data_IF_069636011154
#
_entry.id   IF_069636011154
#
_cell.length_a   1.000
_cell.length_b   1.000
_cell.length_c   1.000
_cell.angle_alpha   90.00
_cell.angle_beta   90.00
_cell.angle_gamma   90.00
#
_symmetry.space_group_name_H-M   'P 1'
#
loop_
_entity.id
_entity.type
_entity.pdbx_description
1 polymer ?
#
# COMPACT_ATOMS: atom_id res chain seq x y z
N UNK A 1 31.01 -38.38 0.83
CA UNK A 1 31.37 -37.16 0.92
C UNK A 1 30.62 -36.56 1.49
N UNK A 2 31.50 -35.48 2.16
CA UNK A 2 30.44 -34.54 3.34
C UNK A 2 29.89 -32.96 2.52
N UNK A 3 29.13 -31.96 3.16
CA UNK A 3 29.18 -31.32 4.59
C UNK A 3 27.71 -31.08 5.03
N UNK A 4 27.04 -31.08 6.13
CA UNK A 4 27.14 -29.86 7.09
C UNK A 4 26.04 -28.64 7.11
N UNK A 5 25.45 -27.88 8.34
CA UNK A 5 24.79 -28.78 9.51
C UNK A 5 23.90 -28.02 10.05
N UNK A 6 22.82 -27.93 11.01
CA UNK A 6 22.66 -28.00 12.22
C UNK A 6 22.36 -26.40 12.58
N UNK A 7 20.96 -26.56 13.66
CA UNK A 7 21.11 -24.98 14.59
C UNK A 7 19.64 -25.02 14.71
N UNK A 8 18.92 -25.96 15.23
CA UNK A 8 17.48 -25.59 15.85
C UNK A 8 17.56 -25.77 17.53
N UNK A 9 16.41 -25.02 17.99
CA UNK A 9 16.04 -25.56 19.28
C UNK A 9 16.95 -24.27 20.63
N UNK A 10 15.98 -23.75 20.92
CA UNK A 10 15.28 -23.60 22.69
C UNK A 10 14.51 -22.69 22.72
N UNK A 11 13.36 -22.98 23.18
CA UNK A 11 12.38 -22.01 23.84
C UNK A 11 12.67 -22.54 25.92
N UNK A 12 12.88 -21.27 26.87
CA UNK A 12 13.35 -21.89 27.71
C UNK A 12 12.29 -20.84 28.87
N UNK A 13 11.15 -21.23 29.55
CA UNK A 13 10.46 -20.56 30.67
C UNK A 13 11.33 -20.64 31.77
N UNK A 14 11.16 -19.93 32.48
CA UNK A 14 12.10 -20.01 33.81
C UNK A 14 11.41 -18.31 34.59
N UNK A 15 10.57 -19.15 35.77
CA UNK A 15 9.73 -18.25 36.67
C UNK A 15 11.00 -17.46 37.80
N UNK A 16 10.24 -16.12 37.80
CA UNK A 16 11.20 -15.46 38.63
C UNK A 16 11.98 -15.85 40.11
N UNK A 17 12.89 -15.17 40.39
CA UNK A 17 13.41 -15.28 41.55
C UNK A 17 14.21 -13.61 41.76
N UNK A 18 13.55 -13.21 43.21
CA UNK A 18 13.67 -12.14 43.75
C UNK A 18 15.41 -11.80 44.39
N UNK A 19 16.38 -11.14 43.28
CA UNK A 19 18.06 -11.07 43.98
C UNK A 19 18.29 -9.48 43.56
N UNK A 20 18.79 -8.93 44.38
CA UNK A 20 19.44 -7.63 44.02
C UNK A 20 19.86 -7.25 42.83
N UNK A 21 18.90 -6.63 42.50
CA UNK A 21 19.16 -6.36 40.52
C UNK A 21 20.54 -4.76 40.22
N UNK A 22 21.13 -5.63 40.44
CA UNK A 22 22.69 -5.26 39.41
C UNK A 22 22.02 -6.08 38.75
N UNK A 23 22.00 -5.02 37.58
CA UNK A 23 21.89 -5.62 35.81
C UNK A 23 23.12 -6.49 35.64
N UNK A 24 23.44 -7.88 35.44
CA UNK A 24 24.35 -8.07 35.46
C UNK A 24 24.29 -8.71 33.54
N UNK A 25 24.27 -6.65 32.61
CA UNK A 25 24.86 -7.32 30.83
C UNK A 25 26.16 -7.99 30.74
N UNK A 26 25.96 -9.33 30.60
CA UNK A 26 26.60 -10.28 29.31
C UNK A 26 26.56 -9.77 28.05
N UNK A 27 27.43 -8.90 27.73
CA UNK A 27 27.28 -9.02 26.25
C UNK A 27 27.54 -10.32 25.22
N UNK A 28 26.65 -10.38 24.34
CA UNK A 28 26.35 -11.77 23.61
C UNK A 28 27.51 -12.20 22.70
N UNK A 29 28.42 -10.97 22.29
CA UNK A 29 29.55 -10.99 21.78
C UNK A 29 30.74 -10.82 21.74
N UNK A 30 30.90 -10.54 23.24
CA UNK A 30 32.27 -10.56 23.57
C UNK A 30 32.49 -11.47 24.76
N UNK A 31 32.95 -12.38 24.49
CA UNK A 31 33.32 -13.83 25.60
C UNK A 31 34.18 -13.34 26.01
N UNK A 32 34.99 -12.08 26.28
CA UNK A 32 37.06 -11.98 26.50
C UNK A 32 36.55 -10.97 27.99
N UNK A 33 35.42 -10.94 28.33
CA UNK A 33 35.79 -9.63 29.60
C UNK A 33 34.84 -10.05 30.88
N UNK A 34 35.24 -10.65 31.84
CA UNK A 34 34.40 -11.30 33.23
C UNK A 34 34.44 -9.59 33.84
N UNK A 35 34.90 -8.75 33.52
CA UNK A 35 35.01 -7.16 34.12
C UNK A 35 33.29 -6.73 34.57
N UNK A 36 32.20 -6.82 35.32
CA UNK A 36 31.13 -5.97 35.50
C UNK A 36 31.11 -4.25 35.10
N UNK A 37 30.56 -4.46 33.74
CA UNK A 37 30.33 -3.33 33.37
C UNK A 37 29.07 -2.75 34.22
N UNK A 38 29.18 -1.35 35.23
CA UNK A 38 28.17 -0.96 35.77
C UNK A 38 27.21 0.13 34.74
N UNK A 39 26.24 -0.40 34.68
CA UNK A 39 25.45 0.46 34.22
C UNK A 39 24.99 1.42 34.92
N UNK A 40 24.60 2.61 34.69
CA UNK A 40 24.35 3.40 35.41
C UNK A 40 22.94 4.63 35.17
N UNK A 41 22.81 4.91 33.89
CA UNK A 41 21.50 4.83 33.23
C UNK A 41 21.05 4.27 31.94
N UNK A 42 19.84 4.78 31.50
CA UNK A 42 19.23 4.53 30.45
C UNK A 42 18.40 5.47 29.67
N UNK A 43 18.30 5.25 28.33
CA UNK A 43 17.70 6.81 27.29
C UNK A 43 17.23 5.57 26.23
N UNK A 44 15.84 5.55 26.58
CA UNK A 44 14.64 4.97 25.55
C UNK A 44 14.90 6.22 24.21
N UNK A 45 15.09 5.21 23.38
CA UNK A 45 14.55 5.62 22.05
C UNK A 45 13.46 5.76 21.19
N UNK A 46 13.81 6.37 20.27
CA UNK A 46 12.48 6.37 19.63
C UNK A 46 12.38 5.32 18.46
N UNK A 47 10.89 4.68 18.68
CA UNK A 47 10.22 3.84 17.93
C UNK A 47 10.77 3.43 16.36
N UNK A 48 11.53 2.22 15.92
CA UNK A 48 11.50 2.15 14.62
C UNK A 48 10.41 0.96 14.51
N UNK A 49 9.15 1.87 13.26
CA UNK A 49 8.32 1.50 13.18
C UNK A 49 8.42 0.47 11.98
N UNK A 50 9.20 0.54 11.12
CA UNK A 50 9.57 -0.49 10.33
C UNK A 50 9.98 -1.73 11.04
N UNK A 51 11.27 -1.63 11.32
CA UNK A 51 11.31 -2.74 12.22
C UNK A 51 10.70 -3.83 13.31
N UNK A 52 9.91 -2.76 13.89
CA UNK A 52 8.64 -2.86 14.88
C UNK A 52 9.56 -2.54 16.18
N UNK A 53 10.48 -2.18 16.26
CA UNK A 53 11.29 -2.44 17.53
C UNK A 53 11.78 -0.70 18.18
N UNK A 54 11.83 -1.17 19.70
CA UNK A 54 12.40 0.09 20.08
C UNK A 54 14.11 -0.06 20.91
N UNK A 55 14.63 0.60 20.58
CA UNK A 55 15.83 0.79 20.90
C UNK A 55 16.09 1.63 22.10
N UNK A 56 16.61 0.57 23.14
CA UNK A 56 17.30 1.24 24.47
C UNK A 56 18.92 1.33 25.04
N UNK A 57 18.97 2.77 24.87
CA UNK A 57 20.69 2.52 25.32
C UNK A 57 21.07 2.79 26.68
N UNK A 58 21.78 1.61 26.68
CA UNK A 58 22.62 1.89 28.29
C UNK A 58 23.83 2.43 27.91
N UNK A 59 24.24 3.10 29.59
CA UNK A 59 25.08 3.91 29.60
C UNK A 59 25.83 3.95 30.71
N UNK A 60 26.77 4.17 30.93
CA UNK A 60 28.04 4.29 32.29
C UNK A 60 28.51 5.70 32.38
N UNK A 61 28.14 6.88 33.06
CA UNK A 61 27.74 8.23 33.11
C UNK A 61 27.71 8.64 31.54
N UNK A 62 28.20 9.16 30.71
CA UNK A 62 28.06 9.75 29.56
C UNK A 62 28.33 9.23 28.12
N UNK A 63 28.59 7.89 28.69
CA UNK A 63 29.16 6.87 27.59
C UNK A 63 27.79 5.56 27.27
N UNK A 64 27.30 5.55 26.13
CA UNK A 64 26.74 4.80 25.31
C UNK A 64 27.68 3.19 25.78
N UNK A 65 27.29 2.16 26.59
CA UNK A 65 28.01 1.06 27.07
C UNK A 65 27.25 -0.37 26.08
N UNK A 66 25.75 -0.04 25.88
CA UNK A 66 25.34 -0.98 25.18
C UNK A 66 23.78 -0.40 24.31
N UNK A 67 23.19 -0.85 23.63
CA UNK A 67 22.43 -0.69 22.90
C UNK A 67 21.15 -1.93 22.78
N UNK A 68 19.78 -1.77 22.78
CA UNK A 68 19.62 -3.24 22.44
C UNK A 68 18.08 -2.73 21.83
N UNK A 69 17.81 -3.67 21.02
CA UNK A 69 15.97 -3.33 20.38
C UNK A 69 15.25 -4.64 21.12
N UNK A 70 14.23 -3.56 21.91
CA UNK A 70 13.36 -4.63 21.90
C UNK A 70 12.26 -4.77 20.97
N UNK A 71 11.91 -6.30 20.65
CA UNK A 71 10.71 -6.54 19.66
C UNK A 71 9.08 -6.09 20.40
N UNK A 72 8.66 -4.86 19.48
CA UNK A 72 7.42 -4.19 19.91
C UNK A 72 6.36 -5.43 19.54
N UNK A 73 5.44 -5.99 20.50
CA UNK A 73 4.24 -6.48 20.14
C UNK A 73 3.34 -5.58 19.38
N UNK A 74 2.72 -6.00 18.38
CA UNK A 74 1.24 -4.89 18.16
C UNK A 74 0.12 -5.42 18.62
N UNK A 75 -0.43 -4.67 18.66
CA UNK A 75 -2.25 -4.87 18.97
C UNK A 75 -3.00 -3.87 18.57
N UNK A 76 -4.25 -4.37 17.48
CA UNK A 76 -5.06 -3.61 17.10
C UNK A 76 -6.20 -2.59 18.28
N UNK A 77 -6.23 -1.48 18.30
CA UNK A 77 -7.38 -1.39 19.22
C UNK A 77 -8.39 -0.59 18.66
N UNK A 78 -8.34 -0.47 16.85
CA UNK A 78 -9.63 0.05 15.96
C UNK A 78 -9.32 -0.54 15.20
N UNK A 79 -10.17 -1.25 14.08
CA UNK A 79 -10.05 -2.21 13.14
C UNK A 79 -10.37 -1.01 11.83
N UNK A 80 -9.10 -1.12 11.27
CA UNK A 80 -9.54 -0.12 9.47
C UNK A 80 -10.34 -0.75 8.84
N UNK A 81 -11.39 0.21 8.44
CA UNK A 81 -12.55 -0.01 7.04
C UNK A 81 -11.87 0.22 5.98
N UNK A 82 -12.97 0.28 5.19
CA UNK A 82 -12.30 0.58 3.51
C UNK A 82 -11.84 2.14 3.31
N UNK A 83 -12.89 2.48 4.52
CA UNK A 83 -12.52 4.22 4.37
C UNK A 83 -12.20 4.92 5.49
N UNK A 84 -12.30 4.48 7.02
CA UNK A 84 -11.43 4.48 8.08
C UNK A 84 -9.98 4.24 8.35
N UNK A 85 -9.64 4.97 8.10
CA UNK A 85 -8.27 4.60 9.19
C UNK A 85 -8.48 3.59 10.38
N UNK A 86 -7.82 2.62 10.52
CA UNK A 86 -7.68 1.98 11.64
C UNK A 86 -6.50 2.41 12.77
N UNK A 87 -6.59 2.25 14.09
CA UNK A 87 -5.44 2.08 15.12
C UNK A 87 -5.00 0.81 15.70
N UNK A 88 -3.64 0.73 16.02
CA UNK A 88 -3.19 0.16 17.20
C UNK A 88 -2.27 0.36 17.93
N UNK A 89 -1.32 0.21 18.75
CA UNK A 89 -0.11 -0.04 19.55
C UNK A 89 0.49 -1.25 18.99
N UNK A 90 2.11 -0.53 19.56
CA UNK A 90 3.64 -1.22 19.55
C UNK A 90 3.70 -1.03 20.73
N UNK A 91 3.71 -2.76 21.56
CA UNK A 91 4.10 -2.43 23.04
C UNK A 91 5.38 -3.02 23.11
N UNK A 92 6.37 -2.63 23.49
CA UNK A 92 7.63 -3.30 24.42
C UNK A 92 8.04 -3.27 25.66
N UNK A 93 8.35 -4.61 26.41
CA UNK A 93 9.05 -4.13 27.95
C UNK A 93 10.46 -4.63 27.27
N UNK A 94 10.96 -3.66 28.35
CA UNK A 94 12.54 -4.27 28.54
C UNK A 94 13.13 -3.75 30.36
N UNK A 95 14.02 -4.25 30.39
CA UNK A 95 14.76 -4.36 31.75
C UNK A 95 15.13 -3.42 31.71
N UNK A 96 14.57 -2.29 32.89
CA UNK A 96 15.33 -0.99 33.26
C UNK A 96 16.45 -1.18 34.51
N UNK A 97 17.36 0.16 34.31
CA UNK A 97 18.81 0.05 35.30
C UNK A 97 18.41 -0.19 36.32
N UNK A 98 17.32 0.26 37.50
CA UNK A 98 16.07 0.06 38.82
C UNK A 98 16.12 -1.56 39.04
N UNK A 99 16.37 -2.25 38.23
CA UNK A 99 16.09 -3.89 37.84
C UNK A 99 14.59 -4.03 37.87
N UNK A 100 13.59 -2.99 37.28
CA UNK A 100 12.20 -3.27 37.26
C UNK A 100 12.35 -3.56 35.53
N UNK A 101 11.09 -4.17 34.85
CA UNK A 101 10.81 -4.34 33.80
C UNK A 101 9.53 -2.90 33.75
N UNK A 102 10.11 -2.04 32.40
CA UNK A 102 9.42 -1.12 31.88
C UNK A 102 8.53 -1.26 30.89
N UNK A 103 7.75 -0.71 30.16
CA UNK A 103 6.91 -1.08 29.32
C UNK A 103 6.82 0.27 28.24
N UNK A 104 7.07 0.42 27.53
CA UNK A 104 6.75 1.75 26.57
C UNK A 104 5.60 1.01 25.29
N UNK A 105 4.60 1.80 25.13
CA UNK A 105 3.74 2.05 24.28
C UNK A 105 3.61 3.19 23.69
N UNK A 106 3.40 2.83 21.50
CA UNK A 106 3.57 3.95 21.00
C UNK A 106 1.84 3.57 19.85
N UNK A 107 1.56 4.21 20.36
CA UNK A 107 -0.15 4.41 19.02
C UNK A 107 0.54 4.88 17.91
N UNK A 108 -0.14 3.59 16.99
CA UNK A 108 0.59 4.06 15.56
C UNK A 108 -1.19 4.02 14.54
N UNK A 109 -0.93 5.01 13.38
CA UNK A 109 -2.52 4.98 12.80
C UNK A 109 -2.49 3.49 11.34
N UNK A 110 -3.01 2.58 11.38
CA UNK A 110 -3.48 1.68 10.25
C UNK A 110 -4.05 2.18 8.84
N UNK A 111 -4.09 2.34 7.57
CA UNK A 111 -4.10 3.02 6.96
C UNK A 111 -5.65 2.76 6.30
N UNK A 112 -6.29 3.25 5.71
CA UNK A 112 -7.83 2.57 5.54
C UNK A 112 -7.48 1.30 4.37
N UNK A 113 -8.19 0.06 4.53
CA UNK A 113 -8.19 -0.88 3.80
C UNK A 113 -8.26 -1.08 2.54
N UNK A 114 -9.16 0.56 1.84
CA UNK A 114 -9.56 0.67 0.35
C UNK A 114 -10.40 -0.43 0.19
N UNK A 115 -11.30 0.30 -0.79
CA UNK A 115 -12.43 -0.87 -1.27
C UNK A 115 -11.88 -1.89 -2.15
N UNK A 116 -12.50 -2.96 -1.69
CA UNK A 116 -12.37 -4.29 -3.04
C UNK A 116 -13.77 -4.12 -3.50
N UNK A 117 -13.33 -3.88 -4.62
CA UNK A 117 -14.87 -3.97 -5.47
C UNK A 117 -14.32 -5.49 -6.39
N UNK A 118 -15.93 -6.16 -6.52
CA UNK A 118 -15.75 -7.49 -7.36
C UNK A 118 -16.00 -7.28 -8.68
N UNK A 119 -16.14 -7.91 -9.43
CA UNK A 119 -16.76 -7.79 -10.91
C UNK A 119 -18.11 -6.86 -10.92
N UNK A 120 -17.95 -6.86 -12.15
CA UNK A 120 -18.88 -5.54 -13.04
C UNK A 120 -19.92 -6.45 -13.01
N UNK A 121 -21.09 -6.11 -12.84
CA UNK A 121 -22.53 -6.85 -13.30
C UNK A 121 -22.71 -5.63 -13.86
N UNK A 122 -23.43 -5.72 -15.67
CA UNK A 122 -24.45 -4.80 -16.42
C UNK A 122 -25.81 -4.52 -15.80
N UNK A 123 -26.36 -3.31 -15.77
CA UNK A 123 -27.53 -3.24 -15.35
C UNK A 123 -28.68 -3.74 -16.45
N UNK A 124 -28.17 -4.01 -17.83
CA UNK A 124 -29.30 -3.78 -18.92
C UNK A 124 -29.71 -2.57 -19.65
N UNK A 125 -29.46 -1.44 -18.81
CA UNK A 125 -30.12 0.03 -19.22
C UNK A 125 -28.36 0.96 -19.27
N UNK A 126 -27.61 0.33 -19.62
CA UNK A 126 -26.51 1.29 -20.06
C UNK A 126 -25.13 1.19 -18.91
N UNK A 127 -25.74 0.89 -18.13
CA UNK A 127 -24.49 0.87 -16.64
C UNK A 127 -24.32 -0.47 -16.29
N UNK A 128 -23.41 -0.56 -15.59
CA UNK A 128 -22.37 -1.36 -14.93
C UNK A 128 -22.28 -1.23 -13.27
N UNK A 129 -22.51 -2.32 -12.49
CA UNK A 129 -22.04 -2.01 -11.38
C UNK A 129 -21.38 -2.82 -10.69
N UNK A 130 -20.34 -2.19 -9.22
CA UNK A 130 -19.85 -3.49 -8.99
C UNK A 130 -19.45 -3.12 -7.33
N UNK A 131 -19.94 -4.21 -6.75
CA UNK A 131 -19.70 -4.16 -5.03
C UNK A 131 -18.31 -4.47 -4.21
N UNK A 132 -18.38 -3.64 -3.42
CA UNK A 132 -17.25 -3.75 -2.34
C UNK A 132 -16.92 -5.19 -1.59
N UNK A 133 -16.64 -5.92 -1.62
CA UNK A 133 -16.86 -7.67 -0.69
C UNK A 133 -16.34 -7.10 1.19
N UNK A 134 -16.17 -6.01 0.81
CA UNK A 134 -15.39 -5.97 2.35
C UNK A 134 -17.25 -4.89 3.30
N UNK A 135 -17.44 -3.94 2.48
CA UNK A 135 -18.67 -3.05 3.06
C UNK A 135 -19.85 -2.77 2.53
N UNK A 136 -20.16 -3.91 1.22
CA UNK A 136 -21.20 -3.73 0.34
C UNK A 136 -20.89 -2.28 -0.70
N UNK A 137 -19.94 -1.38 -0.02
CA UNK A 137 -20.23 -0.01 -1.29
C UNK A 137 -20.57 -0.48 -3.05
N UNK A 138 -21.35 0.34 -3.43
CA UNK A 138 -21.48 0.23 -4.91
C UNK A 138 -20.60 1.40 -5.43
N UNK A 139 -20.20 0.62 -6.46
CA UNK A 139 -19.89 2.14 -7.55
C UNK A 139 -20.33 1.51 -9.00
N UNK A 140 -21.12 2.44 -9.71
CA UNK A 140 -21.61 2.63 -10.56
C UNK A 140 -20.69 3.36 -11.80
N UNK A 141 -20.85 2.33 -13.02
CA UNK A 141 -20.20 3.22 -14.18
C UNK A 141 -21.14 3.16 -15.67
N UNK A 142 -20.62 3.87 -16.70
CA UNK A 142 -21.85 3.75 -17.92
C UNK A 142 -20.95 2.30 -18.12
N UNK A 143 -21.87 1.43 -19.03
CA UNK A 143 -21.19 -0.16 -19.41
C UNK A 143 -21.25 0.24 -20.84
N UNK A 144 -19.86 0.42 -21.27
CA UNK A 144 -19.35 0.74 -22.79
C UNK A 144 -19.59 -0.50 -23.46
N UNK A 145 -20.13 -1.87 -22.60
CA UNK A 145 -20.78 -2.63 -23.85
C UNK A 145 -22.09 -2.54 -24.19
N UNK A 146 -23.14 -1.83 -23.69
CA UNK A 146 -24.18 -1.85 -23.77
C UNK A 146 -24.58 -0.72 -24.83
N UNK A 147 -25.45 -2.05 -25.83
CA UNK A 147 -25.78 -1.78 -27.44
C UNK A 147 -27.26 -1.71 -26.82
N UNK A 148 -27.83 -0.25 -26.70
CA UNK A 148 -29.13 0.10 -26.89
C UNK A 148 -30.09 -0.84 -28.03
N UNK A 149 -31.03 -1.38 -27.62
CA UNK A 149 -32.20 -2.22 -28.61
C UNK A 149 -32.72 -1.29 -29.75
N UNK A 150 -32.50 -1.94 -31.03
CA UNK A 150 -32.75 -0.98 -32.12
C UNK A 150 -34.14 -0.39 -31.38
N UNK A 151 -34.76 1.05 -32.04
CA UNK A 151 -36.04 1.58 -31.74
C UNK A 151 -36.71 0.49 -32.99
N UNK A 152 -37.60 -0.14 -32.39
CA UNK A 152 -38.76 -0.69 -33.62
C UNK A 152 -38.27 -2.64 -33.57
N UNK A 153 -37.43 -3.07 -32.73
CA UNK A 153 -37.67 -4.75 -32.55
C UNK A 153 -38.43 -4.96 -31.15
N UNK A 154 -39.88 -5.15 -31.42
CA UNK A 154 -40.29 -5.42 -29.74
C UNK A 154 -39.98 -6.84 -29.18
N UNK A 155 -39.45 -6.43 -27.60
CA UNK A 155 -39.42 -7.45 -26.86
C UNK A 155 -40.71 -8.74 -27.28
N UNK A 156 -39.73 -10.16 -27.68
CA UNK A 156 -40.69 -10.84 -27.38
C UNK A 156 -41.60 -11.01 -26.59
N UNK A 157 -42.57 -11.29 -26.20
CA UNK A 157 -43.54 -11.40 -24.66
C UNK A 157 -42.66 -12.44 -24.45
N UNK A 158 -42.54 -12.55 -22.93
CA UNK A 158 -42.59 -13.52 -22.05
C UNK A 158 -43.82 -14.52 -22.11
N UNK A 159 -44.30 -15.38 -22.07
CA UNK A 159 -46.22 -16.05 -21.70
C UNK A 159 -46.15 -15.31 -19.90
N UNK A 160 -47.02 -14.49 -19.94
CA UNK A 160 -47.54 -14.33 -18.62
C UNK A 160 -47.39 -15.05 -17.34
N UNK A 161 -46.85 -14.45 -16.60
CA UNK A 161 -47.15 -14.62 -15.07
C UNK A 161 -47.75 -13.20 -14.85
N UNK A 162 -49.26 -13.31 -14.66
CA UNK A 162 -49.90 -12.53 -13.60
C UNK A 162 -49.48 -11.96 -12.23
N UNK A 163 -49.46 -10.83 -11.40
CA UNK A 163 -50.57 -10.34 -11.15
C UNK A 163 -51.21 -9.00 -11.00
N UNK A 164 -52.24 -8.52 -11.39
CA UNK A 164 -52.72 -7.60 -10.56
C UNK A 164 -52.63 -5.80 -10.85
N UNK A 165 -53.51 -5.10 -11.59
CA UNK A 165 -54.16 -3.77 -11.41
C UNK A 165 -53.31 -3.23 -10.52
N UNK A 166 -52.91 -1.44 -11.15
CA UNK A 166 -53.78 -0.41 -11.05
C UNK A 166 -53.17 0.29 -12.12
N UNK A 167 -54.30 1.64 -12.52
CA UNK A 167 -54.15 2.03 -13.93
C UNK A 167 -53.11 3.57 -13.07
N UNK A 168 -52.64 4.00 -14.61
CA UNK A 168 -52.80 5.57 -14.82
C UNK A 168 -51.54 6.18 -16.03
N UNK A 169 -52.03 6.33 -17.36
CA UNK A 169 -51.46 7.53 -17.91
C UNK A 169 -52.04 8.30 -18.50
N UNK A 170 -50.95 10.09 -18.68
CA UNK A 170 -50.81 10.02 -19.77
C UNK A 170 -49.56 10.82 -20.32
N UNK A 171 -49.02 10.84 -21.61
CA UNK A 171 -47.67 11.18 -22.56
C UNK A 171 -48.37 12.54 -22.69
N UNK A 172 -46.80 13.04 -23.03
CA UNK A 172 -46.18 14.10 -23.48
C UNK A 172 -45.17 14.54 -23.46
N UNK A 173 -43.76 14.95 -23.99
CA UNK A 173 -43.76 14.80 -25.82
C UNK A 173 -42.50 15.28 -26.26
N UNK A 174 -41.77 14.76 -27.35
CA UNK A 174 -40.84 15.58 -28.28
C UNK A 174 -39.53 15.13 -27.99
N UNK A 175 -39.34 14.29 -28.48
CA UNK A 175 -37.63 14.54 -29.42
C UNK A 175 -37.87 15.71 -30.84
N UNK A 176 -36.53 15.97 -31.11
CA UNK A 176 -35.57 15.42 -31.89
C UNK A 176 -33.86 16.22 -31.90
N UNK A 177 -33.19 15.24 -31.96
CA UNK A 177 -32.22 15.75 -32.86
C UNK A 177 -30.88 16.65 -31.98
N UNK A 178 -29.87 16.11 -32.22
CA UNK A 178 -28.49 16.70 -33.22
C UNK A 178 -27.26 16.26 -33.00
N UNK A 179 -26.19 15.48 -33.43
CA UNK A 179 -24.94 14.82 -33.31
C UNK A 179 -24.28 15.00 -31.88
N UNK A 180 -23.94 13.99 -31.65
CA UNK A 180 -22.70 13.80 -31.97
C UNK A 180 -21.53 12.69 -32.11
N UNK A 181 -21.00 12.03 -32.40
CA UNK A 181 -20.09 10.74 -32.94
C UNK A 181 -19.22 10.93 -31.35
N UNK A 182 -19.52 9.92 -31.26
CA UNK A 182 -18.94 8.72 -29.78
C UNK A 182 -18.19 8.13 -29.91
N UNK A 183 -16.51 8.35 -29.80
CA UNK A 183 -15.65 7.56 -29.78
C UNK A 183 -15.57 6.49 -28.79
N UNK A 184 -15.04 5.84 -29.51
CA UNK A 184 -15.07 4.31 -28.30
C UNK A 184 -14.22 4.49 -26.57
N UNK A 185 -14.92 4.78 -26.21
CA UNK A 185 -14.55 4.46 -25.09
C UNK A 185 -13.88 3.14 -23.95
N UNK A 186 -12.49 3.23 -24.41
CA UNK A 186 -11.69 2.01 -23.36
C UNK A 186 -11.59 2.21 -22.24
N UNK A 187 -11.90 1.61 -21.10
CA UNK A 187 -11.30 2.01 -20.05
C UNK A 187 -9.88 1.71 -19.88
N UNK A 188 -8.94 2.43 -18.74
CA UNK A 188 -7.38 2.17 -18.46
C UNK A 188 -7.58 2.33 -17.06
N UNK A 189 -6.26 1.69 -16.65
CA UNK A 189 -5.47 1.97 -14.93
C UNK A 189 -4.79 3.21 -15.01
N UNK A 190 -5.57 4.04 -13.99
CA UNK A 190 -4.46 4.91 -13.21
C UNK A 190 -3.49 4.49 -12.47
N UNK A 191 -2.65 6.07 -12.42
CA UNK A 191 -1.30 5.85 -11.71
C UNK A 191 -1.90 5.79 -10.33
N UNK A 192 -1.17 4.55 -10.08
CA UNK A 192 -1.54 3.75 -8.08
C UNK A 192 0.09 3.81 -7.86
N UNK A 193 -0.09 4.39 -6.23
CA UNK A 193 1.52 3.64 -5.59
C UNK A 193 1.32 2.61 -4.63
N UNK A 194 1.67 1.37 -4.27
CA UNK A 194 1.74 0.22 -3.76
C UNK A 194 2.88 -0.05 -2.70
N UNK A 195 2.60 0.16 -1.45
CA UNK A 195 3.10 -0.13 -0.32
C UNK A 195 4.24 1.51 0.30
N UNK A 196 2.95 2.33 0.33
CA UNK A 196 3.08 3.09 1.00
C UNK A 196 1.66 3.70 1.08
N UNK A 197 1.62 3.99 2.51
CA UNK A 197 0.02 4.97 3.18
C UNK A 197 -0.49 6.26 2.69
N UNK A 198 0.76 7.04 1.98
CA UNK A 198 0.47 8.35 1.06
C UNK A 198 1.58 8.36 0.23
N UNK A 199 1.73 9.08 -0.90
CA UNK A 199 2.49 9.82 -1.61
C UNK A 199 1.86 11.21 -2.02
N UNK A 200 3.19 12.04 -2.32
CA UNK A 200 2.86 13.28 -2.87
C UNK A 200 2.90 13.24 -4.29
N UNK A 201 2.16 13.95 -5.44
CA UNK A 201 2.17 14.33 -6.82
C UNK A 201 2.47 15.39 -6.98
N UNK A 202 3.36 16.09 -7.89
CA UNK A 202 4.08 17.24 -7.67
C UNK A 202 3.74 17.24 -9.98
N UNK A 203 3.35 18.26 -10.38
CA UNK A 203 3.44 18.39 -11.42
C UNK A 203 3.95 19.61 -12.20
N UNK A 204 5.39 19.95 -12.76
CA UNK A 204 6.14 20.82 -13.16
C UNK A 204 7.19 20.82 -13.87
N UNK A 205 6.85 21.67 -14.99
CA UNK A 205 7.83 22.24 -16.06
C UNK A 205 7.95 20.87 -16.70
N UNK A 206 7.03 19.97 -17.04
CA UNK A 206 6.91 18.99 -17.82
C UNK A 206 6.78 17.55 -17.11
N UNK A 207 7.40 18.14 -15.67
CA UNK A 207 8.09 16.09 -15.38
C UNK A 207 7.02 16.20 -13.78
N UNK A 208 6.74 15.14 -13.91
CA UNK A 208 4.96 14.50 -13.16
C UNK A 208 6.57 13.84 -11.94
N UNK A 209 6.58 14.57 -10.77
CA UNK A 209 7.25 13.50 -9.80
C UNK A 209 6.27 13.29 -8.48
N UNK A 210 6.66 12.10 -8.38
CA UNK A 210 5.78 11.15 -7.22
C UNK A 210 6.64 10.68 -6.04
N UNK A 211 6.79 11.77 -5.11
CA UNK A 211 7.59 11.28 -4.03
C UNK A 211 6.20 10.29 -2.54
N UNK A 212 7.52 8.96 -2.28
CA UNK A 212 7.33 8.38 -1.46
C UNK A 212 7.67 7.93 0.16
N UNK A 213 7.10 8.59 1.15
CA UNK A 213 8.00 8.24 2.09
C UNK A 213 8.16 7.02 2.80
N UNK A 214 8.50 6.23 1.91
CA UNK A 214 8.98 4.82 2.47
C UNK A 214 10.22 4.43 1.44
N UNK A 215 10.84 3.53 2.28
CA UNK A 215 12.02 3.14 1.69
C UNK A 215 11.95 2.60 0.22
N UNK A 216 11.16 1.40 0.29
CA UNK A 216 10.68 0.51 -0.87
C UNK A 216 8.99 0.99 -1.38
N UNK A 217 8.68 0.83 -2.40
CA UNK A 217 7.46 1.19 -3.34
C UNK A 217 7.20 1.12 -4.48
N UNK A 218 5.83 0.79 -5.26
CA UNK A 218 6.00 0.38 -6.43
C UNK A 218 5.20 1.62 -7.03
N UNK A 219 5.00 2.23 -8.42
CA UNK A 219 4.16 2.89 -9.07
C UNK A 219 3.38 2.06 -10.05
N UNK A 220 2.81 2.05 -10.40
CA UNK A 220 1.67 1.08 -11.50
C UNK A 220 0.91 1.98 -12.28
N UNK A 221 0.57 1.52 -13.54
CA UNK A 221 -0.66 2.19 -13.93
C UNK A 221 -0.29 1.62 -15.86
N UNK A 222 -1.30 2.59 -16.72
CA UNK A 222 -1.90 2.00 -17.70
C UNK A 222 -0.57 3.17 -18.78
N UNK A 223 -0.19 2.42 -20.01
CA UNK A 223 0.43 3.48 -20.99
C UNK A 223 -0.49 4.52 -21.55
N UNK A 224 -2.00 4.37 -21.20
CA UNK A 224 -3.11 5.50 -21.72
C UNK A 224 -3.27 6.29 -20.64
N UNK A 225 -2.63 6.00 -19.10
CA UNK A 225 -2.62 7.39 -18.35
C UNK A 225 -1.58 8.34 -18.63
N UNK A 226 -0.61 7.35 -19.07
CA UNK A 226 0.76 7.94 -19.27
C UNK A 226 0.48 8.98 -20.66
N UNK A 227 -0.38 8.56 -21.38
CA UNK A 227 -0.37 9.40 -23.07
C UNK A 227 -1.52 10.48 -22.77
N UNK A 228 -2.50 10.36 -21.27
CA UNK A 228 -3.00 11.53 -20.53
C UNK A 228 -2.04 12.45 -19.74
N UNK A 229 -0.94 12.09 -19.88
CA UNK A 229 -0.19 13.41 -18.70
C UNK A 229 0.32 13.49 -19.70
N UNK A 230 0.89 12.85 -21.19
CA UNK A 230 2.07 13.83 -22.07
C UNK A 230 0.77 14.86 -22.25
N UNK A 231 -0.45 14.56 -23.12
CA UNK A 231 -1.30 15.27 -23.40
C UNK A 231 -1.44 16.83 -22.53
N UNK A 232 -1.29 16.69 -21.16
CA UNK A 232 -1.53 17.55 -20.35
C UNK A 232 -0.20 18.34 -19.91
N UNK A 233 1.03 18.25 -21.11
CA UNK A 233 1.86 18.44 -21.13
C UNK A 233 3.31 17.76 -19.88
N UNK A 234 2.85 16.76 -19.98
CA UNK A 234 4.21 15.63 -19.19
C UNK A 234 5.03 15.34 -20.08
N UNK A 235 6.46 14.92 -19.59
CA UNK A 235 7.45 14.61 -20.53
C UNK A 235 8.19 13.62 -19.75
N UNK A 236 8.40 13.50 -18.79
CA UNK A 236 9.36 12.73 -17.65
C UNK A 236 8.34 12.57 -16.24
N UNK A 237 8.92 11.09 -16.56
CA UNK A 237 8.26 10.63 -14.86
C UNK A 237 9.20 10.02 -13.73
N UNK A 238 9.13 11.32 -12.68
CA UNK A 238 10.25 10.86 -11.70
C UNK A 238 9.04 10.45 -10.43
N UNK A 239 9.89 8.99 -10.28
CA UNK A 239 9.42 8.03 -8.52
C UNK A 239 10.26 8.48 -8.00
N UNK A 240 10.27 8.61 -6.87
CA UNK A 240 11.10 8.87 -5.59
C UNK A 240 10.88 8.13 -4.27
N UNK A 241 11.30 7.40 -3.84
CA UNK A 241 11.23 6.66 -2.58
C UNK A 241 12.42 7.47 -1.61
N UNK A 242 12.32 7.34 -0.48
CA UNK A 242 13.38 7.42 0.78
C UNK A 242 15.11 7.57 0.45
N UNK A 243 15.49 6.02 -0.42
CA UNK A 243 16.90 5.57 -0.68
C UNK A 243 16.66 5.57 -2.19
N UNK A 244 15.85 5.85 -2.95
CA UNK A 244 16.02 5.86 -4.45
C UNK A 244 14.95 6.96 -5.36
N UNK A 245 15.75 7.24 -6.57
CA UNK A 245 15.15 7.88 -7.24
C UNK A 245 15.57 7.60 -8.60
N UNK A 246 14.23 7.58 -9.05
CA UNK A 246 14.10 6.75 -10.91
C UNK A 246 13.51 7.79 -11.81
N UNK A 247 14.26 8.24 -12.97
CA UNK A 247 13.61 9.05 -13.96
C UNK A 247 13.44 8.37 -15.29
N UNK A 248 12.24 8.29 -15.77
CA UNK A 248 12.30 7.69 -17.13
C UNK A 248 11.14 8.84 -18.12
N UNK A 249 11.29 8.77 -19.27
CA UNK A 249 10.66 9.75 -20.28
C UNK A 249 9.23 9.05 -20.42
N UNK A 250 7.97 9.32 -20.37
CA UNK A 250 7.17 9.05 -20.97
C UNK A 250 6.67 8.42 -22.07
N UNK A 251 7.38 9.13 -23.07
CA UNK A 251 7.35 8.45 -24.90
C UNK A 251 8.16 7.28 -24.41
N UNK A 252 9.78 7.24 -23.82
CA UNK A 252 10.47 6.05 -24.16
C UNK A 252 9.32 4.26 -23.39
N UNK A 253 8.02 5.00 -22.55
CA UNK A 253 7.83 3.72 -22.07
C UNK A 253 6.30 3.61 -22.46
N UNK A 254 5.67 4.48 -23.48
CA UNK A 254 4.75 4.71 -24.32
C UNK A 254 5.02 3.73 -25.29
N UNK A 255 5.98 3.86 -26.00
CA UNK A 255 7.21 3.04 -27.21
C UNK A 255 6.88 1.69 -26.61
N UNK A 256 6.72 1.18 -25.14
CA UNK A 256 6.85 -0.56 -25.00
C UNK A 256 5.85 -0.91 -25.18
N UNK A 257 4.35 -0.40 -25.18
CA UNK A 257 3.19 -1.34 -25.48
C UNK A 257 2.29 -0.65 -26.42
N UNK A 258 1.26 -1.21 -26.88
CA UNK A 258 -0.09 -0.67 -26.44
C UNK A 258 -0.29 0.21 -25.12
N UNK A 259 -1.56 0.84 -25.80
CA UNK A 259 -2.12 1.71 -24.26
C UNK A 259 -3.05 1.11 -23.15
N UNK A 260 -3.38 -0.20 -23.26
CA UNK A 260 -3.96 -1.02 -22.08
C UNK A 260 -2.78 -1.73 -21.50
N UNK A 261 -1.60 -1.28 -21.71
CA UNK A 261 -0.55 -2.29 -21.09
C UNK A 261 0.05 -1.48 -19.91
N UNK A 262 0.06 -2.18 -19.17
CA UNK A 262 0.16 -1.94 -17.63
C UNK A 262 2.20 -1.94 -17.42
N UNK A 263 2.31 -0.90 -17.24
CA UNK A 263 3.99 -0.73 -16.37
C UNK A 263 4.14 -0.73 -14.40
N UNK A 264 5.00 -1.31 -14.16
CA UNK A 264 5.61 -1.34 -12.54
C UNK A 264 6.63 -0.74 -12.56
N UNK A 265 6.91 0.49 -11.89
CA UNK A 265 8.12 1.08 -11.44
C UNK A 265 8.44 0.42 -10.00
N UNK A 266 9.64 -0.69 -9.71
CA UNK A 266 9.59 -0.88 -8.31
C UNK A 266 10.76 -0.41 -7.71
N UNK A 267 10.89 0.34 -7.04
CA UNK A 267 11.76 0.72 -5.70
C UNK A 267 11.73 -0.23 -4.46
N UNK A 268 13.58 -0.98 -4.49
CA UNK A 268 13.22 -1.99 -3.27
C UNK A 268 15.05 -1.39 -2.75
N UNK A 269 14.50 -0.33 -1.49
CA UNK A 269 15.78 0.54 -1.07
C UNK A 269 16.74 0.97 -2.07
N UNK A 270 17.66 1.14 -2.72
CA UNK A 270 18.96 1.19 -3.39
C UNK A 270 18.77 1.17 -4.83
N UNK A 271 18.08 0.16 -4.55
CA UNK A 271 17.62 -0.62 -6.13
C UNK A 271 16.32 -0.17 -7.26
N UNK A 272 15.87 -0.06 -8.22
CA UNK A 272 15.15 0.50 -8.87
C UNK A 272 14.76 -0.91 -10.30
N UNK A 273 13.84 -1.36 -10.61
CA UNK A 273 13.56 -2.31 -11.64
C UNK A 273 11.79 -1.81 -12.58
N UNK A 274 12.16 -1.91 -13.81
CA UNK A 274 10.96 -1.38 -14.26
C UNK A 274 10.73 -2.32 -15.16
N UNK A 275 9.01 -2.52 -15.38
CA UNK A 275 8.52 -3.39 -16.14
C UNK A 275 7.15 -2.91 -16.84
N UNK A 276 7.23 -3.41 -17.93
CA UNK A 276 5.77 -2.91 -19.04
C UNK A 276 5.30 -4.55 -19.91
N UNK A 277 3.99 -4.53 -19.89
CA UNK A 277 3.34 -5.44 -19.81
C UNK A 277 4.11 -6.91 -19.46
N UNK A 278 5.07 -6.76 -18.37
CA UNK A 278 5.42 -8.19 -17.78
C UNK A 278 6.91 -8.53 -18.22
N UNK A 279 7.30 -7.64 -19.25
CA UNK A 279 8.74 -7.72 -19.61
C UNK A 279 9.88 -6.84 -18.93
N UNK A 280 10.88 -6.54 -18.58
CA UNK A 280 12.14 -6.26 -17.87
C UNK A 280 12.33 -4.99 -18.80
N UNK A 281 12.23 -3.81 -18.27
CA UNK A 281 12.75 -2.57 -18.78
C UNK A 281 13.55 -1.58 -18.03
N UNK A 282 14.32 -2.13 -17.43
CA UNK A 282 14.95 -1.67 -16.28
C UNK A 282 16.07 -0.41 -16.95
N UNK A 283 16.63 -0.71 -18.16
CA UNK A 283 17.72 -0.26 -18.70
C UNK A 283 16.95 1.03 -19.03
N UNK A 284 15.87 1.17 -19.38
CA UNK A 284 15.18 2.57 -19.26
C UNK A 284 14.60 3.85 -18.48
N UNK A 285 15.25 2.86 -17.21
CA UNK A 285 15.37 4.23 -16.10
C UNK A 285 16.77 4.76 -15.89
N UNK A 286 17.05 6.37 -15.69
CA UNK A 286 17.79 7.19 -15.53
C UNK A 286 17.79 7.05 -13.60
N UNK A 287 18.71 6.93 -12.72
CA UNK A 287 19.46 7.05 -11.71
C UNK A 287 19.78 8.46 -11.28
#
# INVERSE_FOLDING_TARGET
MAYGGEGANNLGNGKNKKSESVIHYTDPNNRSDPGNVTIDSEEVGEWNIENKTLEVKYKKGNKVVSRVNYAGKWTVTREATCTEEGKGTYTATYDSVDGTQKTVTNEVGSPALGHAFGEWVPDGAGHKTRTCTRCNEKEKAVDENYVAPKPGEEPAEKPDEKPSDTDNTPSEGSTPETDSTAEETVSYAPLCVVGAPAYEQTVKDGRVLIAVPAQSASLTGSLHALKELKAKGAEVLVFRTQLCESTVSIDTLLAQGAETTIFTLTHTKEAASLTVGGADHTDLLNK
#
